data_IF_663418619274
#
_entry.id   IF_663418619274
#
_cell.length_a   1.000
_cell.length_b   1.000
_cell.length_c   1.000
_cell.angle_alpha   90.00
_cell.angle_beta   90.00
_cell.angle_gamma   90.00
#
_symmetry.space_group_name_H-M   'P 1'
#
loop_
_entity.id
_entity.type
_entity.pdbx_description
1 polymer ?
#
# COMPACT_ATOMS: atom_id res chain seq x y z
N UNK A 1 10.98 -9.80 -13.51
CA UNK A 1 9.23 -9.39 -13.45
C UNK A 1 8.70 -8.63 -12.17
N UNK A 2 8.21 -7.70 -11.91
CA UNK A 2 7.98 -6.79 -10.52
C UNK A 2 7.10 -7.93 -10.03
N UNK A 3 7.00 -8.05 -8.34
CA UNK A 3 5.94 -8.46 -7.73
C UNK A 3 5.22 -7.33 -7.25
N UNK A 4 4.14 -7.01 -7.57
CA UNK A 4 3.37 -6.12 -6.90
C UNK A 4 2.71 -6.12 -5.74
N UNK A 5 2.89 -7.50 -5.26
CA UNK A 5 2.32 -7.17 -3.99
C UNK A 5 3.47 -6.94 -3.14
N UNK A 6 4.28 -7.04 -3.15
CA UNK A 6 5.71 -6.76 -2.30
C UNK A 6 5.88 -4.96 -2.50
N UNK A 7 5.36 -4.90 -3.85
CA UNK A 7 6.10 -3.18 -3.52
C UNK A 7 4.19 -2.68 -3.58
N UNK A 8 3.18 -3.25 -3.34
CA UNK A 8 2.43 -2.16 -2.82
C UNK A 8 2.38 -2.67 -1.08
N UNK A 9 3.24 -3.64 -0.82
CA UNK A 9 3.33 -3.96 0.84
C UNK A 9 3.94 -2.71 1.45
N UNK A 10 5.33 -2.48 0.74
CA UNK A 10 6.15 -1.33 0.70
C UNK A 10 5.76 -0.37 0.84
N UNK A 11 4.59 0.27 -0.27
CA UNK A 11 4.20 1.69 -0.23
C UNK A 11 3.44 1.73 0.76
N UNK A 12 2.55 0.75 0.94
CA UNK A 12 1.66 0.91 2.87
C UNK A 12 3.07 1.00 4.03
N UNK A 13 3.73 0.37 4.17
CA UNK A 13 4.72 0.45 5.43
C UNK A 13 5.27 1.79 5.11
N UNK A 14 5.75 2.23 4.01
CA UNK A 14 6.26 3.76 3.77
C UNK A 14 5.54 4.60 4.58
N UNK A 15 4.20 4.49 4.77
CA UNK A 15 3.26 5.34 5.03
C UNK A 15 3.15 5.36 6.45
N UNK A 16 2.80 3.92 7.00
CA UNK A 16 3.07 3.60 8.40
C UNK A 16 4.09 4.16 8.93
N UNK A 17 5.41 4.40 8.71
CA UNK A 17 6.18 4.89 9.19
C UNK A 17 6.77 6.15 8.79
N UNK A 18 5.48 7.18 8.44
CA UNK A 18 5.55 8.25 8.13
C UNK A 18 6.65 8.90 6.66
N UNK A 19 7.39 7.70 6.34
CA UNK A 19 8.00 8.44 5.33
C UNK A 19 6.54 8.71 3.93
N UNK A 20 5.99 9.34 3.91
CA UNK A 20 5.28 9.82 2.91
C UNK A 20 5.24 9.92 1.08
N UNK A 21 6.71 10.75 1.01
CA UNK A 21 7.29 11.03 -0.01
C UNK A 21 7.78 9.65 -0.62
N UNK A 22 8.00 8.94 0.26
CA UNK A 22 8.49 7.55 -0.41
C UNK A 22 7.10 6.74 -0.81
N UNK A 23 6.36 6.43 -0.14
CA UNK A 23 5.21 6.04 -0.19
C UNK A 23 4.64 6.26 -1.62
N UNK A 24 4.23 7.94 -1.55
CA UNK A 24 3.61 8.02 -3.24
C UNK A 24 4.53 7.73 -4.13
N UNK A 25 5.79 8.17 -4.12
CA UNK A 25 6.51 7.63 -5.34
C UNK A 25 6.40 6.21 -5.78
N UNK A 26 6.44 5.17 -4.76
CA UNK A 26 6.60 3.82 -4.86
C UNK A 26 4.94 3.33 -5.26
N UNK A 27 3.59 4.23 -4.58
CA UNK A 27 2.45 4.12 -5.11
C UNK A 27 1.97 4.07 -6.63
N UNK A 28 2.78 5.81 -7.34
CA UNK A 28 2.55 5.69 -8.57
C UNK A 28 3.51 4.71 -9.43
N UNK A 29 4.78 4.24 -8.94
CA UNK A 29 5.12 3.52 -9.51
C UNK A 29 4.62 1.76 -9.59
N UNK A 30 3.94 1.20 -8.67
CA UNK A 30 3.49 0.26 -8.63
C UNK A 30 1.95 0.19 -9.55
N UNK A 31 1.34 1.43 -9.83
CA UNK A 31 0.18 1.82 -10.23
C UNK A 31 0.93 1.62 -12.13
N UNK A 32 2.11 2.42 -12.53
CA UNK A 32 2.67 2.73 -13.70
C UNK A 32 3.03 0.94 -13.68
N UNK A 33 3.56 0.32 -13.12
CA UNK A 33 3.98 -1.19 -13.69
C UNK A 33 2.48 -1.99 -13.66
N UNK A 34 1.73 -1.95 -13.31
CA UNK A 34 -0.02 -2.71 -13.46
C UNK A 34 -0.57 -1.89 -14.75
N UNK A 35 -0.21 -0.93 -15.01
CA UNK A 35 -0.89 -0.49 -16.33
C UNK A 35 0.22 -1.30 -17.57
N UNK A 36 1.03 -1.45 -17.27
CA UNK A 36 1.91 -1.31 -18.60
C UNK A 36 2.53 -3.32 -18.19
N UNK A 37 1.62 -3.65 -17.68
CA UNK A 37 1.66 -5.49 -17.46
C UNK A 37 2.81 -5.99 -17.33
N UNK A 38 3.78 -5.18 -16.53
CA UNK A 38 5.33 -5.36 -16.09
C UNK A 38 5.03 -6.65 -14.59
N UNK A 39 3.89 -7.19 -14.39
CA UNK A 39 3.77 -8.14 -13.15
C UNK A 39 3.82 -9.36 -13.92
N UNK A 40 3.96 -10.37 -12.75
CA UNK A 40 3.63 -11.43 -13.38
C UNK A 40 2.11 -12.34 -13.35
N UNK A 41 2.03 -12.52 -14.45
CA UNK A 41 0.59 -12.69 -14.77
C UNK A 41 -0.14 -13.89 -13.62
N UNK A 42 0.37 -14.84 -13.37
CA UNK A 42 0.61 -15.76 -12.55
C UNK A 42 -0.10 -15.04 -11.11
N UNK A 43 0.33 -14.24 -10.51
CA UNK A 43 -0.06 -13.34 -8.95
C UNK A 43 -0.45 -12.30 -9.14
N UNK A 44 -0.79 -11.98 -10.46
CA UNK A 44 -1.87 -10.74 -10.74
C UNK A 44 -3.21 -11.55 -10.91
N UNK A 45 -3.43 -12.28 -11.61
CA UNK A 45 -4.65 -12.92 -12.28
C UNK A 45 -4.85 -14.35 -11.72
N UNK A 46 -4.44 -15.36 -10.75
CA UNK A 46 -4.69 -16.26 -10.61
C UNK A 46 -4.68 -16.47 -9.11
N UNK A 47 -3.47 -15.46 -8.26
CA UNK A 47 -3.30 -15.67 -7.06
C UNK A 47 -4.51 -15.10 -5.75
N UNK A 48 -5.44 -13.83 -6.71
CA UNK A 48 -6.16 -12.64 -6.55
C UNK A 48 -5.81 -11.87 -4.56
N UNK A 49 -4.62 -12.04 -5.30
CA UNK A 49 -4.85 -11.05 -3.63
C UNK A 49 -5.20 -9.49 -3.51
N UNK A 50 -6.64 -9.77 -2.95
CA UNK A 50 -7.78 -8.42 -2.92
C UNK A 50 -7.42 -7.69 -1.45
N UNK A 51 -6.37 -7.96 -0.81
CA UNK A 51 -5.56 -6.71 0.42
C UNK A 51 -4.68 -5.72 -0.69
N UNK A 52 -3.29 -6.27 -1.16
CA UNK A 52 -3.23 -5.70 -2.15
C UNK A 52 -3.31 -4.52 -3.45
N UNK A 53 -4.34 -5.32 -3.53
CA UNK A 53 -6.02 -4.47 -4.61
C UNK A 53 -5.93 -3.51 -3.39
N UNK A 54 -6.92 -4.04 -2.91
CA UNK A 54 -7.39 -2.62 -1.49
C UNK A 54 -6.41 -1.43 -1.75
N UNK A 55 -5.34 -2.00 -0.89
CA UNK A 55 -4.15 -0.54 -0.70
C UNK A 55 -3.86 -0.30 -1.58
N UNK A 56 -3.71 -0.42 -3.10
CA UNK A 56 -3.74 0.37 -4.03
C UNK A 56 -4.85 0.92 -4.19
N UNK A 57 -6.19 0.61 -4.62
CA UNK A 57 -7.28 1.46 -4.37
C UNK A 57 -7.57 2.13 -3.69
N UNK A 58 -7.26 2.42 -2.48
CA UNK A 58 -7.01 2.72 -1.19
C UNK A 58 -6.30 4.18 -1.77
N UNK A 59 -5.15 3.88 -1.77
CA UNK A 59 -4.30 4.70 -2.03
C UNK A 59 -4.52 5.40 -3.86
N UNK A 60 -5.42 5.21 -4.81
CA UNK A 60 -5.59 5.95 -5.96
C UNK A 60 -6.81 6.76 -5.50
N UNK A 61 -7.72 6.15 -4.30
CA UNK A 61 -8.62 7.08 -4.10
C UNK A 61 -8.44 8.00 -3.12
N UNK A 62 -7.34 8.23 -1.83
CA UNK A 62 -6.70 9.15 -1.46
C UNK A 62 -6.41 10.34 -2.58
N UNK A 63 -4.94 9.79 -3.68
CA UNK A 63 -4.29 10.81 -4.49
C UNK A 63 -5.71 11.08 -5.52
N UNK A 64 -6.55 10.59 -6.02
CA UNK A 64 -7.61 10.99 -7.15
C UNK A 64 -6.65 11.37 -8.33
N UNK A 65 -5.45 11.32 -8.47
CA UNK A 65 -5.33 11.68 -10.02
C UNK A 65 -4.03 10.54 -10.52
N UNK A 66 -4.35 9.17 -9.97
CA UNK A 66 -3.94 7.86 -10.74
C UNK A 66 -4.93 6.50 -10.29
N UNK A 67 -4.64 5.61 -11.76
CA UNK A 67 -6.10 4.61 -11.77
C UNK A 67 -5.32 3.50 -11.99
N UNK A 68 -6.28 2.54 -12.20
CA UNK A 68 -5.94 1.02 -12.54
C UNK A 68 -7.15 0.62 -12.98
N UNK A 69 -7.43 -0.31 -14.53
CA UNK A 69 -8.40 -1.04 -14.75
C UNK A 69 -8.45 -2.43 -13.81
N UNK A 70 -9.15 -2.21 -12.82
CA UNK A 70 -8.95 -3.69 -12.16
C UNK A 70 -9.36 -4.92 -12.69
N UNK A 71 -8.92 -5.86 -12.07
CA UNK A 71 -9.63 -7.47 -12.25
C UNK A 71 -10.99 -7.64 -11.75
N UNK A 72 -11.75 -8.18 -11.62
CA UNK A 72 -12.85 -8.69 -10.60
C UNK A 72 -12.73 -9.19 -9.09
N UNK A 73 -11.83 -9.46 -9.32
CA UNK A 73 -11.23 -10.48 -7.77
C UNK A 73 -10.74 -8.78 -7.17
N UNK A 74 -10.62 -7.71 -7.48
CA UNK A 74 -10.40 -6.65 -6.62
C UNK A 74 -11.06 -5.99 -6.29
N UNK A 75 -12.04 -6.30 -6.25
CA UNK A 75 -13.70 -5.99 -5.87
C UNK A 75 -14.94 -7.05 -5.00
N UNK A 76 -14.34 -7.79 -4.97
CA UNK A 76 -15.07 -9.31 -4.93
C UNK A 76 -15.05 -9.36 -3.02
N UNK A 77 -14.31 -8.76 -2.50
CA UNK A 77 -14.48 -8.74 -0.66
C UNK A 77 -15.24 -7.37 -0.20
N UNK A 78 -15.95 -7.70 -0.09
CA UNK A 78 -16.92 -7.06 0.66
C UNK A 78 -16.49 -6.15 2.18
N UNK A 79 -15.59 -6.67 2.88
CA UNK A 79 -15.16 -5.90 3.83
C UNK A 79 -14.08 -4.77 3.29
N UNK A 80 -13.89 -4.84 2.32
CA UNK A 80 -12.85 -3.98 1.66
C UNK A 80 -13.35 -2.75 1.04
N UNK A 81 -14.77 -3.38 0.49
CA UNK A 81 -15.88 -2.39 -0.25
C UNK A 81 -16.22 -1.48 0.44
N UNK A 82 -16.94 -2.11 1.67
CA UNK A 82 -17.42 -1.36 3.13
C UNK A 82 -16.22 -0.61 3.48
N UNK A 83 -15.16 -0.37 3.66
CA UNK A 83 -14.04 0.59 3.92
C UNK A 83 -13.85 1.58 3.08
N UNK A 84 -13.42 1.14 1.76
CA UNK A 84 -13.39 2.29 0.77
C UNK A 84 -14.79 3.15 0.94
N UNK A 85 -15.90 2.55 0.64
CA UNK A 85 -16.92 3.74 0.86
C UNK A 85 -16.87 4.29 2.03
N UNK A 86 -16.28 4.22 3.15
CA UNK A 86 -16.40 5.18 4.65
C UNK A 86 -15.24 5.76 5.04
N UNK A 87 -14.23 5.10 4.38
CA UNK A 87 -12.78 5.61 5.26
C UNK A 87 -12.72 7.44 4.92
N UNK A 88 -13.49 8.17 4.29
CA UNK A 88 -13.35 9.60 4.32
C UNK A 88 -14.50 9.88 6.01
N UNK A 89 -15.23 9.29 6.07
CA UNK A 89 -16.53 9.67 7.37
C UNK A 89 -15.72 10.49 8.70
N UNK A 90 -15.86 12.01 8.65
CA UNK A 90 -15.46 11.83 9.84
C UNK A 90 -15.55 11.55 10.97
N UNK A 91 -16.90 10.78 11.47
CA UNK A 91 -16.84 9.78 12.90
C UNK A 91 -16.31 8.83 12.20
N UNK A 92 -14.80 8.29 13.42
CA UNK A 92 -14.59 7.32 13.32
C UNK A 92 -15.53 6.24 13.76
N UNK A 93 -16.64 5.77 13.94
CA UNK A 93 -17.01 4.73 14.94
C UNK A 93 -18.01 4.64 13.50
N UNK A 94 -18.16 4.97 12.49
CA UNK A 94 -18.54 4.56 10.98
C UNK A 94 -17.45 3.61 11.07
N UNK A 95 -16.66 3.31 10.69
CA UNK A 95 -15.42 2.42 10.50
C UNK A 95 -15.42 1.13 11.27
N UNK A 96 -15.43 1.14 12.62
CA UNK A 96 -15.13 0.04 13.74
C UNK A 96 -15.83 -1.13 13.23
N UNK A 97 -16.86 -1.48 13.11
CA UNK A 97 -17.21 -2.86 12.47
C UNK A 97 -16.70 -3.17 11.27
N UNK A 98 -16.26 -2.02 10.52
CA UNK A 98 -15.56 -2.80 9.06
C UNK A 98 -14.13 -3.01 9.13
N UNK A 99 -13.47 -2.63 10.59
CA UNK A 99 -12.11 -2.88 10.38
C UNK A 99 -11.84 -3.78 11.28
N UNK A 100 -12.63 -4.23 12.56
CA UNK A 100 -13.07 -5.15 12.95
C UNK A 100 -13.30 -6.44 12.50
N UNK A 101 -13.96 -6.21 10.99
CA UNK A 101 -14.06 -7.24 10.26
C UNK A 101 -13.01 -7.77 9.49
N UNK A 102 -11.89 -6.43 8.86
CA UNK A 102 -10.74 -6.25 8.48
C UNK A 102 -9.92 -7.38 9.53
N UNK A 103 -9.38 -6.97 10.55
CA UNK A 103 -8.84 -8.00 11.46
C UNK A 103 -9.41 -9.22 11.34
N UNK A 104 -10.22 -9.67 11.47
CA UNK A 104 -11.13 -11.07 11.76
C UNK A 104 -10.18 -11.61 10.14
N UNK A 105 -10.67 -11.18 9.40
CA UNK A 105 -9.84 -11.22 7.75
C UNK A 105 -8.51 -11.90 7.85
N UNK A 106 -7.76 -10.54 7.81
CA UNK A 106 -6.62 -10.53 8.46
C UNK A 106 -5.81 -12.20 9.04
N UNK A 107 -6.12 -12.28 10.25
CA UNK A 107 -5.78 -13.39 10.97
C UNK A 107 -6.31 -15.03 10.50
N UNK A 108 -7.12 -14.70 9.56
CA UNK A 108 -7.81 -16.07 8.96
C UNK A 108 -6.78 -15.91 7.99
N UNK A 109 -6.46 -15.14 6.92
CA UNK A 109 -6.23 -14.90 5.57
C UNK A 109 -4.25 -14.81 5.94
N UNK A 110 -3.57 -14.98 7.53
CA UNK A 110 -2.25 -15.06 7.74
C UNK A 110 -1.93 -16.41 8.01
N UNK A 111 -2.15 -17.66 7.16
CA UNK A 111 -1.93 -18.93 6.62
C UNK A 111 -0.48 -18.40 5.67
N UNK A 112 0.27 -19.94 5.63
CA UNK A 112 1.50 -19.88 4.76
C UNK A 112 0.81 -20.13 3.77
N UNK A 113 1.30 -19.93 2.67
CA UNK A 113 1.06 -19.99 1.04
C UNK A 113 1.32 -21.51 0.96
N UNK A 114 0.56 -22.00 -0.15
CA UNK A 114 0.69 -23.64 -0.42
C UNK A 114 0.67 -23.48 -2.22
N UNK A 115 1.39 -24.86 -2.48
CA UNK A 115 0.93 -25.02 -3.80
C UNK A 115 -0.44 -24.72 -4.91
N UNK A 116 -1.59 -24.96 -3.46
CA UNK A 116 -2.75 -24.90 -4.58
C UNK A 116 -3.79 -23.76 -3.72
N UNK A 117 -2.71 -23.13 -2.59
CA UNK A 117 -4.07 -21.40 -1.80
C UNK A 117 -2.89 -21.09 -1.52
N UNK A 118 -3.06 -19.82 -1.98
CA UNK A 118 -2.42 -18.34 -1.73
C UNK A 118 -3.24 -17.81 -0.48
N UNK A 119 -2.68 -16.86 0.49
CA UNK A 119 -3.62 -16.42 1.10
C UNK A 119 -3.01 -14.73 1.13
N UNK A 120 -3.83 -13.97 1.47
CA UNK A 120 -3.42 -12.16 1.38
C UNK A 120 -2.88 -11.81 2.29
N UNK A 121 -2.01 -12.50 3.68
CA UNK A 121 -1.57 -12.13 4.66
C UNK A 121 -0.51 -12.93 4.93
N UNK A 122 0.10 -13.70 4.18
CA UNK A 122 1.14 -14.92 4.58
C UNK A 122 2.34 -14.16 4.95
N UNK A 123 2.37 -13.48 4.09
CA UNK A 123 4.30 -12.49 4.12
C UNK A 123 3.98 -11.30 5.42
N UNK A 124 3.67 -11.03 6.18
CA UNK A 124 3.17 -10.41 7.50
C UNK A 124 1.55 -10.51 8.71
N UNK A 125 1.80 -11.71 8.75
CA UNK A 125 0.58 -12.90 9.80
C UNK A 125 -0.21 -11.71 11.32
N UNK A 126 0.72 -10.46 11.26
CA UNK A 126 1.17 -10.35 12.55
C UNK A 126 0.96 -8.35 12.49
N UNK A 127 1.05 -8.00 11.19
CA UNK A 127 0.76 -6.61 11.22
C UNK A 127 -0.12 -6.28 10.29
N UNK A 128 -1.07 -5.93 11.00
CA UNK A 128 -2.14 -5.32 10.03
C UNK A 128 -1.73 -3.61 9.17
N UNK A 129 -0.84 -4.18 8.31
CA UNK A 129 -0.35 -3.40 8.12
C UNK A 129 -1.61 -2.08 7.04
N UNK A 130 -2.56 -2.37 6.39
CA UNK A 130 -3.49 -2.26 5.27
C UNK A 130 -4.42 -1.45 6.46
N UNK A 131 -4.84 -1.62 7.52
CA UNK A 131 -5.23 -0.93 8.72
C UNK A 131 -4.48 0.54 8.89
N UNK A 132 -3.22 0.02 9.10
CA UNK A 132 -2.28 0.98 9.56
C UNK A 132 -2.15 2.39 8.14
N UNK A 133 -2.32 1.37 7.38
CA UNK A 133 -2.00 2.67 6.33
C UNK A 133 -3.34 3.52 6.12
N UNK A 134 -4.41 2.73 6.18
CA UNK A 134 -5.55 3.11 6.20
C UNK A 134 -5.53 4.65 7.14
N UNK A 135 -5.31 4.32 8.57
CA UNK A 135 -5.09 4.99 10.09
C UNK A 135 -3.93 6.69 9.25
N UNK A 136 -3.29 5.81 8.73
CA UNK A 136 -2.07 7.06 8.21
C UNK A 136 -2.47 7.69 7.43
N UNK A 137 -3.50 7.53 6.06
CA UNK A 137 -4.01 8.23 5.12
C UNK A 137 -5.21 9.54 5.79
N UNK A 138 -5.71 8.84 6.81
CA UNK A 138 -6.94 9.60 7.74
C UNK A 138 -6.35 10.66 8.39
N UNK A 139 -4.96 10.12 8.76
CA UNK A 139 -4.36 11.23 9.98
C UNK A 139 -3.67 12.63 8.69
N UNK A 140 -3.35 12.10 7.39
CA UNK A 140 -2.88 13.02 6.56
C UNK A 140 -3.58 13.76 5.74
N UNK A 141 -5.56 13.44 6.14
CA UNK A 141 -6.64 14.47 5.78
C UNK A 141 -7.39 14.98 7.11
N UNK A 142 -6.50 15.12 8.58
CA UNK A 142 -7.36 15.41 8.97
C UNK A 142 -8.14 14.50 9.84
N UNK A 143 -8.21 13.60 9.94
CA UNK A 143 -9.69 12.43 10.04
C UNK A 143 -8.77 11.82 11.43
N UNK A 144 -9.50 11.88 12.38
CA UNK A 144 -9.17 11.04 13.81
C UNK A 144 -9.27 9.48 13.41
N UNK A 145 -8.98 8.52 14.09
CA UNK A 145 -8.65 6.53 13.83
C UNK A 145 -9.42 6.05 15.07
N UNK A 146 -10.37 5.67 14.19
CA UNK A 146 -11.40 4.32 15.72
C UNK A 146 -10.62 3.60 16.41
N UNK A 147 -11.03 3.40 17.44
CA UNK A 147 -9.76 2.82 18.65
C UNK A 147 -10.64 1.39 18.35
N UNK A 148 -9.65 0.17 18.13
CA UNK A 148 -10.15 -1.22 17.78
C UNK A 148 -10.00 -1.66 18.99
N UNK A 149 -10.77 -2.95 19.82
CA UNK A 149 -11.06 -3.76 20.88
C UNK A 149 -10.75 -4.94 19.84
N UNK A 150 -9.38 -5.18 19.01
CA UNK A 150 -8.61 -6.65 19.17
C UNK A 150 -7.34 -6.97 19.09
N UNK A 151 -7.33 -7.87 19.14
CA UNK A 151 -6.09 -9.30 19.75
C UNK A 151 -4.92 -8.20 18.47
N UNK A 152 -5.13 -8.38 17.02
CA UNK A 152 -3.95 -7.97 16.60
C UNK A 152 -4.22 -6.17 15.99
N UNK A 153 -4.83 -5.45 16.84
CA UNK A 153 -4.64 -4.13 17.30
C UNK A 153 -4.00 -4.09 18.56
N UNK A 154 -4.02 -4.68 19.22
CA UNK A 154 -2.76 -4.68 20.82
C UNK A 154 -1.23 -4.00 20.10
N UNK A 155 -0.53 -3.74 21.37
CA UNK A 155 0.63 -2.96 21.25
C UNK A 155 1.44 -3.92 20.81
N UNK A 156 2.42 -3.23 19.72
CA UNK A 156 2.63 -1.74 19.23
C UNK A 156 1.72 -1.50 17.96
N UNK A 157 0.89 -2.30 17.74
CA UNK A 157 -0.06 -1.58 16.88
C UNK A 157 -1.65 -0.79 17.03
N UNK A 158 -1.46 -0.31 18.83
CA UNK A 158 -2.63 0.21 19.18
C UNK A 158 -2.19 1.89 18.89
N UNK A 159 -1.20 2.48 18.15
CA UNK A 159 -1.05 3.42 17.54
C UNK A 159 -0.01 3.74 16.48
N UNK A 160 -0.22 4.26 15.57
CA UNK A 160 0.78 4.69 14.97
C UNK A 160 2.47 4.94 15.46
N UNK A 161 3.69 4.66 14.45
CA UNK A 161 4.44 4.86 14.74
C UNK A 161 5.02 6.02 14.78
N UNK A 162 6.11 7.05 15.34
CA UNK A 162 6.44 8.41 15.18
C UNK A 162 7.21 8.19 13.69
N UNK A 163 6.63 9.46 13.08
CA UNK A 163 7.37 9.40 11.38
C UNK A 163 8.71 9.58 11.44
N UNK A 164 9.43 8.12 10.62
CA UNK A 164 11.32 8.45 10.70
C UNK A 164 11.43 9.39 9.95
N UNK A 165 12.89 9.84 10.02
CA UNK A 165 13.42 11.01 9.02
C UNK A 165 13.75 9.91 7.99
N UNK A 166 13.68 11.07 6.99
CA UNK A 166 14.12 10.34 5.45
C UNK A 166 15.50 9.80 5.26
N UNK A 167 15.61 9.24 4.38
CA UNK A 167 16.79 8.45 4.18
C UNK A 167 17.77 9.89 3.51
N UNK A 168 19.32 9.37 4.22
CA UNK A 168 20.02 10.61 3.87
C UNK A 168 21.39 9.78 2.92
N UNK A 169 21.29 9.96 1.24
CA UNK A 169 22.22 8.81 0.82
C UNK A 169 24.06 9.22 1.71
N UNK A 170 24.40 8.22 1.86
CA UNK A 170 26.22 8.25 2.21
C UNK A 170 27.03 8.60 0.67
N UNK A 171 28.06 8.87 1.20
CA UNK A 171 29.06 9.49 -0.30
C UNK A 171 29.26 8.13 -1.25
N UNK A 172 28.62 6.97 -1.08
CA UNK A 172 28.63 6.22 -2.17
C UNK A 172 27.41 6.30 -3.13
N UNK A 173 26.37 6.12 -2.54
CA UNK A 173 25.23 6.30 -2.97
C UNK A 173 25.22 7.45 -3.59
N UNK A 174 25.41 8.77 -3.31
CA UNK A 174 25.87 10.04 -3.90
C UNK A 174 26.55 10.14 -5.46
N UNK A 175 27.91 9.59 -4.84
CA UNK A 175 28.77 9.16 -6.47
C UNK A 175 28.11 8.27 -7.03
N UNK A 176 27.20 7.35 -6.84
CA UNK A 176 27.03 6.26 -8.17
C UNK A 176 25.50 7.38 -8.71
N UNK A 177 24.61 8.13 -7.72
CA UNK A 177 23.70 9.19 -8.40
C UNK A 177 24.67 9.95 -9.55
N UNK A 178 25.94 10.44 -8.66
CA UNK A 178 26.51 11.89 -9.74
C UNK A 178 27.18 10.78 -10.91
N UNK A 179 27.42 9.59 -10.52
CA UNK A 179 27.81 8.65 -12.40
C UNK A 179 26.52 8.50 -13.41
N UNK A 180 25.14 8.25 -13.02
CA UNK A 180 24.38 7.90 -13.36
C UNK A 180 24.12 8.59 -14.23
N UNK A 181 23.89 10.11 -13.60
CA UNK A 181 23.46 11.56 -14.92
C UNK A 181 24.33 11.93 -15.26
N UNK A 182 25.72 11.70 -15.30
CA UNK A 182 26.51 11.65 -15.99
C UNK A 182 26.21 10.81 -17.81
N UNK A 183 26.34 9.15 -17.10
CA UNK A 183 26.37 8.50 -18.37
C UNK A 183 24.87 8.74 -19.18
N UNK A 184 23.72 9.09 -18.13
CA UNK A 184 22.24 9.23 -18.78
C UNK A 184 21.90 10.78 -18.55
N UNK A 185 22.15 11.73 -18.62
CA UNK A 185 21.38 13.16 -18.64
C UNK A 185 19.76 13.51 -18.49
N UNK A 186 19.39 12.26 -18.51
CA UNK A 186 17.70 12.44 -18.60
C UNK A 186 17.11 12.00 -17.67
N UNK A 187 18.05 11.19 -16.43
CA UNK A 187 18.00 10.39 -15.44
C UNK A 187 16.77 10.60 -14.48
N UNK A 188 17.09 11.83 -14.16
CA UNK A 188 16.03 12.32 -13.23
C UNK A 188 14.99 12.67 -13.73
N UNK A 189 14.77 13.25 -14.96
CA UNK A 189 13.51 13.70 -15.86
C UNK A 189 12.85 12.37 -15.72
N UNK A 190 12.95 11.35 -16.13
CA UNK A 190 13.06 9.75 -16.30
C UNK A 190 12.34 8.73 -15.22
N UNK A 191 12.77 9.42 -14.22
CA UNK A 191 12.79 8.47 -12.50
C UNK A 191 12.02 9.45 -11.70
N UNK A 192 11.47 10.58 -12.54
CA UNK A 192 10.58 11.93 -11.69
C UNK A 192 9.19 11.17 -11.41
N UNK A 193 9.06 12.01 -10.06
CA UNK A 193 7.32 11.27 -10.37
C UNK A 193 6.28 11.92 -11.39
N UNK A 194 6.70 13.50 -11.72
CA UNK A 194 5.84 13.50 -13.10
C UNK A 194 6.08 12.83 -13.83
N UNK A 195 7.20 12.19 -14.49
CA UNK A 195 7.13 10.60 -15.40
C UNK A 195 6.43 9.94 -15.14
N UNK A 196 6.18 9.17 -13.88
CA UNK A 196 5.47 8.43 -13.28
C UNK A 196 4.17 8.64 -13.44
N UNK A 197 3.69 9.77 -13.54
CA UNK A 197 2.26 10.41 -13.51
C UNK A 197 1.77 10.66 -15.17
N UNK A 198 2.17 10.70 -16.03
CA UNK A 198 2.37 11.47 -17.35
C UNK A 198 2.39 9.46 -18.16
N UNK A 199 2.45 8.66 -17.39
CA UNK A 199 2.48 7.31 -18.43
C UNK A 199 0.82 6.58 -18.14
N UNK A 200 0.06 7.41 -18.29
CA UNK A 200 -1.18 7.01 -17.60
C UNK A 200 -2.12 7.21 -19.09
#
# INVERSE_FOLDING_TARGET
MMSWELTSEMMAMYFVLGRIDEGIYQGYLTHAVLNRTYQLQLSYEQHHRRLHAFMLRLFADWRGDVNHTWPPFATDEPIYEGILERWRNPDPDVLTPWLLAACDRHTHESKRDSENKQYDCSEFPRTPVEILFLFRLRELIGLQNPVLDHPLMEAPFDRLPEPQAPYVPDEYVRGTLARVREDWPEFDRIVSLEALKSGY
#
